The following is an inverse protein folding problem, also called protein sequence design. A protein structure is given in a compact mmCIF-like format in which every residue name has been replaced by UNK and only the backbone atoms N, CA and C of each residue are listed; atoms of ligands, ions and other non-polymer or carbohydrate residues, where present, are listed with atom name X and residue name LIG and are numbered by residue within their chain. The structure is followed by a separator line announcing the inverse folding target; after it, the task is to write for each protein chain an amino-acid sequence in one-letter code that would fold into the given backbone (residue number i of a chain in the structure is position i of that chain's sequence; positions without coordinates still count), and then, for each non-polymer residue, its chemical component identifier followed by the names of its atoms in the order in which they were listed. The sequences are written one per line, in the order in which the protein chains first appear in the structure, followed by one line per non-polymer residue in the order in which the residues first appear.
data_IF_114509743283
#
_entry.id   IF_114509743283
#
_cell.length_a   1.000
_cell.length_b   1.000
_cell.length_c   1.000
_cell.angle_alpha   90.00
_cell.angle_beta   90.00
_cell.angle_gamma   90.00
#
_symmetry.space_group_name_H-M   'P 1'
#
loop_
_entity.id
_entity.type
_entity.pdbx_description
1 polymer ?
#
# COMPACT_ATOMS: atom_id res chain seq x y z
N UNK A 1 -3.58 6.43 24.58
CA UNK A 1 -5.14 5.42 24.02
C UNK A 1 -4.29 4.75 23.11
N UNK A 2 -4.94 3.32 23.81
CA UNK A 2 -4.73 1.84 23.19
C UNK A 2 -5.95 1.34 22.67
N UNK A 3 -6.02 0.83 21.27
CA UNK A 3 -7.49 0.13 20.78
C UNK A 3 -7.64 -1.17 21.38
N UNK A 4 -8.35 -1.24 22.39
CA UNK A 4 -8.68 -2.87 22.45
C UNK A 4 -8.80 -3.90 21.29
N UNK A 5 -9.07 -3.64 20.16
CA UNK A 5 -8.89 -4.72 19.35
C UNK A 5 -8.00 -5.05 18.28
N UNK A 6 -7.55 -6.12 18.36
CA UNK A 6 -6.61 -6.91 17.08
C UNK A 6 -7.25 -6.42 15.46
N UNK A 7 -6.63 -5.10 15.23
CA UNK A 7 -6.81 -4.67 13.81
C UNK A 7 -6.50 -5.32 12.92
N UNK A 8 -5.00 -6.50 13.28
CA UNK A 8 -4.80 -7.85 12.37
C UNK A 8 -5.76 -8.44 11.96
N UNK A 9 -6.10 -9.28 12.86
CA UNK A 9 -7.20 -10.30 13.23
C UNK A 9 -8.45 -9.89 12.27
N UNK A 10 -8.64 -8.55 12.55
CA UNK A 10 -10.33 -7.50 12.08
C UNK A 10 -10.00 -7.71 10.57
N UNK A 11 -9.04 -7.03 10.28
CA UNK A 11 -8.74 -6.98 8.86
C UNK A 11 -8.61 -8.62 7.71
N UNK A 12 -7.77 -9.61 8.30
CA UNK A 12 -7.82 -10.89 7.81
C UNK A 12 -9.30 -11.22 7.83
N UNK A 13 -10.15 -11.38 8.84
CA UNK A 13 -11.20 -11.83 9.11
C UNK A 13 -12.24 -11.03 7.93
N UNK A 14 -12.26 -9.59 8.19
CA UNK A 14 -13.05 -8.48 6.79
C UNK A 14 -12.48 -9.17 5.19
N UNK A 15 -11.33 -9.15 5.10
CA UNK A 15 -10.91 -9.28 3.88
C UNK A 15 -10.65 -10.98 3.65
N UNK A 16 -10.70 -11.77 4.23
CA UNK A 16 -10.49 -13.04 3.65
C UNK A 16 -11.31 -13.59 3.02
N UNK A 17 -13.03 -13.45 2.64
CA UNK A 17 -13.36 -13.97 1.56
C UNK A 17 -13.93 -12.56 0.22
N UNK A 18 -12.82 -12.07 -0.14
CA UNK A 18 -12.39 -10.93 -1.07
C UNK A 18 -11.35 -11.15 -2.27
N UNK A 19 -12.25 -10.99 -3.42
CA UNK A 19 -11.65 -11.97 -4.36
C UNK A 19 -11.14 -10.98 -5.91
N UNK A 20 -11.15 -9.34 -5.00
CA UNK A 20 -10.67 -8.27 -5.62
C UNK A 20 -9.67 -8.33 -5.52
N UNK A 21 -8.86 -7.67 -6.77
CA UNK A 21 -7.11 -7.51 -6.53
C UNK A 21 -7.24 -5.96 -6.28
N UNK A 22 -6.48 -5.83 -5.75
CA UNK A 22 -6.15 -4.51 -4.68
C UNK A 22 -5.74 -3.33 -6.30
N UNK A 23 -6.24 -2.17 -6.10
CA UNK A 23 -6.00 -0.71 -7.83
C UNK A 23 -4.85 -0.95 -8.11
N UNK A 24 -3.96 -0.54 -6.58
CA UNK A 24 -2.44 -0.29 -7.12
C UNK A 24 -1.88 -1.77 -7.56
N UNK A 25 -2.10 -2.89 -7.09
CA UNK A 25 -1.27 -4.05 -7.54
C UNK A 25 -1.39 -4.15 -9.18
N UNK A 26 -2.54 -3.91 -9.63
CA UNK A 26 -3.50 -3.18 -11.12
C UNK A 26 -2.77 -2.77 -11.82
N UNK A 27 -1.74 -1.59 -11.13
CA UNK A 27 -1.90 -0.18 -12.10
C UNK A 27 -0.37 -0.45 -12.15
N UNK A 28 0.29 -1.29 -11.07
CA UNK A 28 1.85 -1.57 -11.23
C UNK A 28 1.57 -2.74 -12.40
N UNK A 29 1.15 -3.99 -12.36
CA UNK A 29 0.90 -4.73 -13.13
C UNK A 29 1.33 -4.38 -14.58
N UNK A 30 -0.27 -3.17 -15.10
CA UNK A 30 -0.30 -2.55 -16.01
C UNK A 30 0.84 -1.34 -16.00
N UNK A 31 1.99 -1.26 -16.20
CA UNK A 31 2.60 -0.09 -15.55
C UNK A 31 2.54 1.25 -15.54
N UNK A 32 1.28 1.69 -15.15
CA UNK A 32 0.59 2.85 -14.05
C UNK A 32 0.97 3.27 -12.96
N UNK A 33 1.13 4.75 -13.20
CA UNK A 33 1.29 5.26 -11.77
C UNK A 33 0.31 4.78 -10.74
N UNK A 34 0.57 4.74 -9.27
CA UNK A 34 -0.56 4.50 -8.66
C UNK A 34 -0.78 5.77 -7.51
N UNK A 35 -1.91 5.66 -6.73
CA UNK A 35 -2.40 6.71 -5.73
C UNK A 35 -1.25 6.73 -4.58
N UNK A 36 -0.50 6.10 -4.38
CA UNK A 36 0.42 6.21 -3.21
C UNK A 36 0.63 7.14 -2.46
N UNK A 37 1.32 8.13 -3.27
CA UNK A 37 1.14 9.26 -2.90
C UNK A 37 0.47 10.28 -2.21
N UNK A 38 -0.80 9.67 -3.17
CA UNK A 38 -1.79 10.25 -2.12
C UNK A 38 -2.70 9.89 -1.23
N UNK A 39 -2.25 8.46 -0.86
CA UNK A 39 -2.79 7.75 0.05
C UNK A 39 -1.78 7.70 1.12
N UNK A 40 -0.90 6.28 1.37
CA UNK A 40 -0.07 6.51 3.02
C UNK A 40 0.98 7.57 2.46
N UNK A 41 1.49 7.86 1.76
CA UNK A 41 2.38 9.53 1.34
C UNK A 41 1.57 10.68 2.35
N UNK A 42 0.51 11.12 1.89
CA UNK A 42 -0.27 12.03 2.53
C UNK A 42 -0.14 11.58 3.86
N UNK A 43 -0.48 10.46 4.28
CA UNK A 43 -0.22 10.51 5.56
C UNK A 43 0.83 10.61 6.46
N UNK A 44 1.79 10.17 5.54
CA UNK A 44 2.69 10.08 6.49
C UNK A 44 3.69 11.84 6.38
N UNK A 45 3.06 12.02 4.96
CA UNK A 45 3.79 13.76 4.79
C UNK A 45 2.72 14.59 6.44
N UNK A 46 1.26 14.25 6.72
CA UNK A 46 0.42 14.87 7.49
C UNK A 46 1.14 14.94 8.70
N UNK A 47 1.56 13.59 9.37
CA UNK A 47 1.83 13.07 10.53
C UNK A 47 3.52 13.62 11.04
N UNK A 48 4.21 14.07 9.54
CA UNK A 48 5.32 14.77 10.29
C UNK A 48 4.84 16.22 10.25
N UNK A 49 4.00 16.68 9.44
CA UNK A 49 3.75 18.18 10.02
C UNK A 49 3.50 18.25 11.08
N UNK A 50 2.79 17.62 11.78
CA UNK A 50 1.97 17.46 13.22
C UNK A 50 2.94 16.67 14.74
N UNK A 51 4.25 16.35 14.17
CA UNK A 51 5.21 15.65 15.22
C UNK A 51 4.54 14.30 15.55
N UNK A 52 3.91 13.80 14.09
CA UNK A 52 3.71 12.10 14.55
C UNK A 52 3.88 11.32 13.67
N UNK A 53 5.09 10.45 14.04
CA UNK A 53 6.19 9.47 13.24
C UNK A 53 4.69 8.09 12.65
N UNK A 54 4.92 8.47 11.12
CA UNK A 54 4.07 7.33 10.66
C UNK A 54 5.00 6.07 9.97
N UNK A 55 6.30 5.29 10.28
CA UNK A 55 6.95 4.72 9.74
C UNK A 55 6.53 3.77 8.76
N UNK A 56 5.55 3.16 8.97
CA UNK A 56 4.69 2.20 8.35
C UNK A 56 4.22 2.50 6.91
N UNK A 57 3.72 3.70 7.19
CA UNK A 57 3.17 4.48 5.55
C UNK A 57 4.37 5.48 4.99
N UNK A 58 5.29 5.79 5.11
CA UNK A 58 6.50 5.94 5.10
C UNK A 58 7.60 4.60 3.89
N UNK A 59 7.65 3.83 4.65
CA UNK A 59 8.08 2.51 4.24
C UNK A 59 7.39 2.13 3.19
N UNK A 60 5.60 1.79 3.21
CA UNK A 60 4.90 1.37 2.19
C UNK A 60 5.03 2.38 0.76
N UNK A 61 5.41 3.94 0.96
CA UNK A 61 5.76 4.58 -0.02
C UNK A 61 6.32 4.41 -1.02
N UNK A 62 7.71 4.15 0.12
CA UNK A 62 9.22 4.28 -0.54
C UNK A 62 8.96 3.00 -1.24
N UNK A 63 8.54 1.66 -1.07
CA UNK A 63 8.40 0.74 -1.83
C UNK A 63 7.64 0.66 -2.79
N UNK A 64 6.27 1.17 -3.03
CA UNK A 64 5.51 1.51 -4.06
C UNK A 64 6.26 2.26 -5.09
N UNK A 65 6.80 3.01 -4.57
CA UNK A 65 7.98 4.35 -5.62
C UNK A 65 8.75 3.70 -6.54
N UNK A 66 9.68 2.66 -5.72
CA UNK A 66 10.31 1.77 -6.22
C UNK A 66 9.59 0.68 -7.34
N UNK A 67 8.80 -0.07 -6.67
CA UNK A 67 8.04 -0.74 -7.60
C UNK A 67 7.38 -0.28 -9.26
N UNK A 68 6.76 1.26 -8.80
CA UNK A 68 6.80 1.89 -10.02
C UNK A 68 8.10 2.33 -10.70
N UNK A 69 8.75 2.79 -10.77
CA UNK A 69 10.18 3.12 -10.75
C UNK A 69 10.99 2.24 -11.92
N UNK A 70 10.84 0.81 -11.57
CA UNK A 70 11.39 -0.48 -11.68
C UNK A 70 10.72 -1.29 -12.50
N UNK A 71 9.27 -1.14 -12.45
CA UNK A 71 8.45 -2.16 -13.27
C UNK A 71 7.97 -3.21 -12.84
N UNK A 72 8.87 -3.63 -11.41
CA UNK A 72 9.50 -4.86 -10.84
C UNK A 72 8.27 -6.22 -10.99
N UNK A 73 6.59 -5.35 -10.98
CA UNK A 73 5.76 -6.41 -11.02
C UNK A 73 5.16 -6.71 -12.40
N UNK A 74 5.27 -7.86 -12.98
CA UNK A 74 5.41 -8.58 -14.27
C UNK A 74 3.85 -9.31 -13.99
N UNK A 75 2.51 -9.50 -14.82
CA UNK A 75 1.68 -10.00 -14.42
C UNK A 75 2.31 -11.97 -14.79
N UNK A 76 1.56 -12.68 -14.02
CA UNK A 76 1.84 -14.33 -13.83
C UNK A 76 2.02 -14.75 -14.95
N UNK A 77 0.96 -14.34 -15.99
CA UNK A 77 0.92 -15.05 -17.24
C UNK A 77 2.45 -14.39 -18.41
N UNK A 78 3.29 -13.23 -17.91
CA UNK A 78 4.36 -12.89 -18.72
C UNK A 78 5.59 -13.36 -18.20
N UNK A 79 5.58 -14.72 -17.46
CA UNK A 79 6.72 -15.25 -16.98
C UNK A 79 6.41 -17.06 -17.68
N UNK A 80 5.56 -17.04 -18.82
CA UNK A 80 5.84 -18.38 -19.62
C UNK A 80 6.55 -17.74 -20.61
#
# INVERSE_FOLDING_TARGET
MAFDEDFVALIDRVFAGVRTIASMRQDLVRGRMTEIGQMNGAVAALGAAHGIPCPVNAALTAMIKVAEATRALKQPRDAA
#
